data_IF_861366397661
#
_entry.id   IF_861366397661
#
_cell.length_a   1.000
_cell.length_b   1.000
_cell.length_c   1.000
_cell.angle_alpha   90.00
_cell.angle_beta   90.00
_cell.angle_gamma   90.00
#
_symmetry.space_group_name_H-M   'P 1'
#
loop_
_entity.id
_entity.type
_entity.pdbx_description
1 polymer ?
#
# COMPACT_ATOMS: atom_id res chain seq x y z
N UNK A 1 26.99 10.21 -21.90
CA UNK A 1 28.94 9.35 -21.37
C UNK A 1 29.10 7.87 -21.57
N UNK A 2 28.28 7.39 -20.72
CA UNK A 2 28.93 5.65 -20.45
C UNK A 2 28.27 5.02 -22.24
N UNK A 3 27.24 5.22 -22.64
CA UNK A 3 26.71 4.87 -23.78
C UNK A 3 28.01 4.99 -25.08
N UNK A 4 27.61 6.85 -24.82
CA UNK A 4 28.86 6.69 -26.13
C UNK A 4 30.45 6.33 -26.25
N UNK A 5 30.60 6.03 -24.97
CA UNK A 5 32.17 5.49 -25.05
C UNK A 5 32.15 4.05 -24.99
N UNK A 6 30.73 3.38 -25.52
CA UNK A 6 30.58 2.11 -26.36
C UNK A 6 30.63 1.75 -26.88
N UNK A 7 29.78 2.83 -27.97
CA UNK A 7 29.57 3.11 -29.49
C UNK A 7 31.46 3.48 -30.36
N UNK A 8 31.78 4.58 -29.04
CA UNK A 8 33.38 4.87 -29.59
C UNK A 8 34.09 3.26 -29.60
N UNK A 9 34.08 2.73 -28.55
CA UNK A 9 34.52 1.12 -28.91
C UNK A 9 34.29 0.31 -29.68
N UNK A 10 33.53 0.79 -30.51
CA UNK A 10 32.35 -0.48 -31.44
C UNK A 10 31.78 -1.17 -30.66
N UNK A 11 31.40 -1.17 -29.63
CA UNK A 11 30.58 -2.24 -28.72
C UNK A 11 28.83 -1.61 -28.89
N UNK A 12 28.28 -2.13 -30.12
CA UNK A 12 27.01 -1.84 -30.70
C UNK A 12 25.74 -3.03 -30.37
N UNK A 13 24.82 -2.75 -30.08
CA UNK A 13 23.38 -3.60 -30.05
C UNK A 13 23.50 -4.32 -28.28
N UNK A 14 24.55 -3.25 -27.45
CA UNK A 14 24.27 -3.77 -26.08
C UNK A 14 23.03 -3.08 -25.65
N UNK A 15 22.40 -4.02 -24.42
CA UNK A 15 21.33 -3.74 -23.94
C UNK A 15 21.32 -3.26 -22.78
N UNK A 16 20.64 -2.13 -22.25
CA UNK A 16 20.69 -1.41 -21.52
C UNK A 16 19.94 -2.22 -20.33
N UNK A 17 20.78 -2.72 -19.07
CA UNK A 17 20.17 -3.24 -17.66
C UNK A 17 19.37 -2.16 -17.02
N UNK A 18 18.31 -2.29 -16.45
CA UNK A 18 17.52 -1.22 -15.15
C UNK A 18 16.85 -2.41 -14.06
N UNK A 19 17.41 -1.99 -13.00
CA UNK A 19 16.36 -3.29 -11.80
C UNK A 19 15.27 -2.39 -11.21
N UNK A 20 14.14 -2.91 -10.64
CA UNK A 20 13.07 -2.34 -10.32
C UNK A 20 12.96 -2.56 -8.61
N UNK A 21 13.27 -1.41 -7.48
CA UNK A 21 12.95 -2.34 -6.44
C UNK A 21 12.45 -1.09 -5.61
N UNK A 22 12.13 -2.10 -4.55
CA UNK A 22 11.20 -0.90 -3.82
C UNK A 22 10.61 -2.01 -2.73
N UNK A 23 9.57 -1.76 -1.68
CA UNK A 23 9.21 -2.45 -0.69
C UNK A 23 7.86 -3.17 -1.57
N UNK A 24 7.09 -4.58 -0.97
CA UNK A 24 6.18 -4.97 -1.36
C UNK A 24 4.95 -4.09 -1.54
N UNK A 25 4.44 -4.60 -2.18
CA UNK A 25 2.94 -3.81 -3.21
C UNK A 25 2.95 -2.42 -3.29
N UNK A 26 4.45 -1.80 -3.23
CA UNK A 26 4.69 -0.53 -4.33
C UNK A 26 4.00 -0.71 -5.88
N UNK A 27 3.52 -1.55 -6.34
CA UNK A 27 3.79 -1.40 -8.23
C UNK A 27 4.70 -2.08 -9.10
N UNK A 28 5.48 -2.18 -8.56
CA UNK A 28 6.87 -3.10 -9.43
C UNK A 28 6.55 -3.81 -10.60
N UNK A 29 5.97 -4.52 -10.57
CA UNK A 29 5.25 -5.82 -11.15
C UNK A 29 4.54 -5.00 -12.19
N UNK A 30 3.62 -3.78 -11.31
CA UNK A 30 2.58 -3.34 -12.73
C UNK A 30 3.11 -2.44 -13.38
N UNK A 31 4.33 -1.80 -12.68
CA UNK A 31 5.02 -0.42 -13.63
C UNK A 31 5.58 -1.62 -14.96
N UNK A 32 6.36 -2.35 -14.83
CA UNK A 32 6.58 -3.31 -15.77
C UNK A 32 5.85 -3.52 -16.92
N UNK A 33 4.94 -4.30 -16.41
CA UNK A 33 3.93 -4.75 -16.96
C UNK A 33 3.35 -3.78 -17.91
N UNK A 34 3.49 -2.36 -17.72
CA UNK A 34 2.79 -1.37 -18.03
C UNK A 34 3.68 -1.36 -19.31
N UNK A 35 5.11 -0.79 -19.28
CA UNK A 35 6.31 -0.23 -20.14
C UNK A 35 6.59 -1.65 -20.80
N UNK A 36 6.18 -3.03 -20.12
CA UNK A 36 6.73 -4.36 -21.35
C UNK A 36 5.50 -4.60 -22.42
N UNK A 37 4.33 -3.54 -22.05
CA UNK A 37 2.83 -3.77 -23.28
C UNK A 37 2.47 -5.32 -22.90
N UNK A 38 3.10 -6.07 -21.84
CA UNK A 38 2.56 -7.33 -21.68
C UNK A 38 1.94 -7.97 -20.15
N UNK A 39 0.88 -8.48 -19.56
CA UNK A 39 1.01 -9.22 -18.57
C UNK A 39 1.91 -10.53 -18.15
N UNK A 40 3.21 -10.21 -18.47
CA UNK A 40 4.25 -11.41 -17.96
C UNK A 40 4.71 -11.31 -15.92
N UNK A 41 4.63 -10.45 -15.84
CA UNK A 41 4.93 -10.49 -14.54
C UNK A 41 3.96 -10.20 -13.76
N UNK A 42 4.02 -11.17 -12.59
CA UNK A 42 2.72 -12.02 -11.71
C UNK A 42 2.29 -9.95 -10.78
N UNK A 43 0.86 -9.53 -11.08
CA UNK A 43 0.57 -8.73 -10.49
C UNK A 43 -0.23 -9.11 -8.86
N UNK A 44 -0.33 -9.39 -7.72
CA UNK A 44 -1.48 -9.00 -6.99
C UNK A 44 -1.54 -8.30 -5.91
N UNK A 45 -1.98 -7.79 -5.00
CA UNK A 45 -2.38 -6.38 -3.85
C UNK A 45 -1.72 -7.16 -2.89
N UNK A 46 -1.36 -8.29 -2.33
CA UNK A 46 -0.33 -8.88 -1.51
C UNK A 46 0.73 -9.10 -1.50
N UNK A 47 1.50 -8.87 -0.21
CA UNK A 47 3.15 -8.95 -0.61
C UNK A 47 4.16 -10.37 -0.33
N UNK A 48 4.72 -10.60 -1.19
CA UNK A 48 5.40 -11.82 -1.46
C UNK A 48 4.63 -12.69 -3.11
N UNK A 49 4.43 -12.22 -3.82
CA UNK A 49 3.76 -12.51 -4.76
C UNK A 49 4.67 -12.76 -6.17
N UNK A 50 5.93 -11.55 -6.25
CA UNK A 50 7.07 -12.01 -6.80
C UNK A 50 8.22 -12.31 -5.81
N UNK A 51 8.46 -14.08 -6.43
CA UNK A 51 9.06 -14.65 -5.70
C UNK A 51 10.63 -15.02 -6.19
N UNK A 52 10.43 -14.79 -7.40
CA UNK A 52 12.21 -14.65 -8.36
C UNK A 52 12.32 -13.37 -8.93
N UNK A 53 13.79 -13.05 -9.73
CA UNK A 53 13.94 -12.44 -10.36
C UNK A 53 13.91 -12.68 -11.72
N UNK A 54 13.04 -11.84 -12.51
CA UNK A 54 12.84 -12.42 -13.92
C UNK A 54 13.30 -10.84 -15.11
N UNK A 55 13.92 -11.15 -15.82
CA UNK A 55 14.04 -10.21 -16.99
C UNK A 55 13.09 -10.24 -17.80
N UNK A 56 13.19 -8.51 -18.44
CA UNK A 56 11.39 -8.43 -19.21
C UNK A 56 12.14 -7.62 -20.12
N UNK A 57 12.29 -8.04 -21.59
CA UNK A 57 12.71 -7.15 -22.57
C UNK A 57 11.71 -5.87 -22.85
N UNK A 58 12.24 -4.45 -23.35
CA UNK A 58 11.33 -3.52 -23.31
C UNK A 58 11.59 -3.26 -24.54
N UNK A 59 10.73 -2.79 -25.79
CA UNK A 59 11.54 -2.54 -27.55
C UNK A 59 12.53 -3.15 -27.28
N UNK A 60 13.74 -2.18 -27.88
CA UNK A 60 15.12 -2.55 -28.47
C UNK A 60 15.73 -1.74 -27.66
N UNK A 61 16.59 -2.61 -26.93
CA UNK A 61 17.91 -2.48 -26.53
C UNK A 61 17.90 -1.71 -24.73
N UNK A 62 16.69 -2.04 -24.07
CA UNK A 62 16.67 -2.73 -22.50
C UNK A 62 15.60 -3.52 -22.29
N UNK A 63 15.76 -3.90 -21.04
CA UNK A 63 15.93 -4.75 -20.20
C UNK A 63 15.41 -4.13 -18.63
N UNK A 64 14.37 -4.63 -17.99
CA UNK A 64 13.78 -4.33 -16.65
C UNK A 64 14.30 -5.50 -16.10
N UNK A 65 14.48 -5.55 -15.00
CA UNK A 65 14.61 -6.84 -14.04
C UNK A 65 13.41 -6.72 -12.58
N UNK A 66 12.40 -7.01 -12.79
CA UNK A 66 11.52 -7.20 -11.90
C UNK A 66 12.04 -7.91 -10.27
N UNK A 67 12.18 -7.53 -9.33
CA UNK A 67 12.46 -8.34 -8.06
C UNK A 67 11.45 -8.27 -6.85
N UNK A 68 11.19 -9.49 -6.08
CA UNK A 68 10.70 -9.47 -4.81
C UNK A 68 10.65 -8.16 -4.07
N UNK A 69 9.65 -7.88 -3.87
CA UNK A 69 9.38 -6.55 -2.88
C UNK A 69 10.14 -6.90 -1.18
N UNK A 70 11.10 -5.98 -0.91
CA UNK A 70 11.85 -6.25 0.25
C UNK A 70 11.74 -5.16 1.37
N UNK A 71 11.99 -5.87 2.83
CA UNK A 71 11.58 -4.92 3.97
C UNK A 71 12.32 -5.19 4.49
N UNK A 72 13.22 -4.48 5.64
CA UNK A 72 14.13 -4.59 6.38
C UNK A 72 13.56 -5.47 7.83
N UNK A 73 14.49 -6.47 8.53
CA UNK A 73 13.80 -6.89 9.60
C UNK A 73 13.69 -6.52 10.39
N UNK A 74 14.06 -5.04 11.32
CA UNK A 74 13.53 -4.37 12.51
C UNK A 74 13.30 -3.12 12.01
N UNK A 75 11.64 -2.70 12.36
CA UNK A 75 11.85 -1.39 12.47
C UNK A 75 11.71 -0.28 13.59
N UNK A 76 12.89 0.36 13.32
CA UNK A 76 12.86 1.34 14.76
C UNK A 76 12.40 2.00 14.91
N UNK A 77 11.53 2.58 13.89
CA UNK A 77 10.94 3.75 14.11
C UNK A 77 9.37 2.91 13.73
N UNK A 78 8.64 2.95 15.27
CA UNK A 78 6.83 2.33 14.93
C UNK A 78 5.89 3.19 14.11
N UNK A 79 6.57 3.93 13.77
CA UNK A 79 5.34 5.14 12.59
C UNK A 79 5.69 4.33 11.14
N UNK A 80 6.39 4.57 11.45
CA UNK A 80 6.89 3.61 9.80
C UNK A 80 6.62 2.49 10.19
N UNK A 81 6.75 1.48 10.29
CA UNK A 81 6.38 -0.23 10.75
C UNK A 81 4.49 0.14 10.57
N UNK A 82 3.59 1.19 11.26
CA UNK A 82 2.40 1.37 11.16
C UNK A 82 2.42 2.01 9.48
N UNK A 83 2.62 3.03 9.06
CA UNK A 83 2.62 3.01 7.85
C UNK A 83 2.47 2.02 6.69
N UNK A 84 3.91 1.37 6.97
CA UNK A 84 4.18 0.37 6.07
C UNK A 84 2.76 -0.75 5.86
N UNK A 85 2.29 -0.79 7.25
CA UNK A 85 1.37 -1.95 7.43
C UNK A 85 0.09 -1.78 7.06
N UNK A 86 -0.16 -0.35 7.53
CA UNK A 86 -1.67 0.32 6.53
C UNK A 86 -1.63 0.71 5.26
N UNK A 87 -0.41 0.80 4.33
CA UNK A 87 -0.50 0.78 3.25
C UNK A 87 -0.27 -0.73 2.49
N UNK A 88 -0.60 -1.98 3.01
CA UNK A 88 -0.59 -3.33 2.79
C UNK A 88 1.43 -4.01 2.63
N UNK A 89 2.19 -3.06 3.18
CA UNK A 89 3.33 -4.07 2.43
C UNK A 89 3.46 -4.95 3.68
N UNK A 90 3.53 -5.38 4.53
CA UNK A 90 3.27 -6.30 5.77
C UNK A 90 1.97 -7.23 5.47
N UNK A 91 1.90 -8.56 5.41
CA UNK A 91 0.78 -9.24 5.23
C UNK A 91 0.01 -9.36 6.79
N UNK A 92 -1.57 -9.11 6.23
CA UNK A 92 -2.87 -8.88 7.29
C UNK A 92 -2.30 -10.19 8.55
N UNK A 93 -2.11 -11.64 7.71
CA UNK A 93 -2.23 -12.43 8.80
C UNK A 93 -1.36 -12.76 9.79
N UNK A 94 -0.53 -11.71 9.82
CA UNK A 94 1.00 -11.80 10.63
C UNK A 94 0.48 -10.62 11.34
N UNK A 95 -0.65 -9.76 11.27
CA UNK A 95 -0.93 -8.16 12.05
C UNK A 95 -1.63 -8.43 12.87
N UNK A 96 -2.07 -7.29 13.92
CA UNK A 96 -3.61 -7.37 14.66
C UNK A 96 -4.72 -6.36 13.79
N UNK A 97 -5.08 -6.82 13.03
CA UNK A 97 -5.79 -5.85 11.83
C UNK A 97 -7.10 -5.21 12.74
N UNK A 98 -7.44 -5.61 13.45
CA UNK A 98 -8.59 -4.60 14.56
C UNK A 98 -7.62 -3.56 15.06
N UNK A 99 -6.32 -3.69 15.88
CA UNK A 99 -6.00 -2.19 15.95
C UNK A 99 -5.10 -1.92 15.12
N UNK A 100 -4.80 -2.46 14.13
CA UNK A 100 -3.96 -1.50 12.98
C UNK A 100 -5.72 -0.90 12.35
N UNK A 101 -6.46 -0.85 12.01
CA UNK A 101 -7.43 -0.27 11.71
C UNK A 101 -7.79 0.81 12.38
N UNK A 102 -8.01 0.34 13.83
CA UNK A 102 -8.25 1.50 15.17
C UNK A 102 -7.25 2.72 14.28
N UNK A 103 -5.34 2.01 14.67
CA UNK A 103 -4.87 2.92 14.58
C UNK A 103 -4.71 3.81 13.11
N UNK A 104 -5.11 3.29 12.12
CA UNK A 104 -5.41 3.76 10.93
C UNK A 104 -6.67 5.24 10.92
N UNK A 105 -7.89 5.08 11.61
CA UNK A 105 -8.94 5.64 11.71
C UNK A 105 -8.30 7.16 13.04
N UNK A 106 -7.65 6.51 14.12
CA UNK A 106 -7.62 7.72 14.70
C UNK A 106 -6.39 8.75 13.98
N UNK A 107 -5.73 8.27 12.95
CA UNK A 107 -4.86 8.77 12.09
C UNK A 107 -5.23 9.62 11.02
N UNK A 108 -6.37 8.96 10.38
CA UNK A 108 -7.58 9.77 9.24
C UNK A 108 -8.70 10.59 9.81
N UNK A 109 -8.79 10.15 11.00
CA UNK A 109 -9.58 11.55 11.85
C UNK A 109 -8.85 13.00 11.89
N UNK A 110 -7.61 12.48 12.42
CA UNK A 110 -6.72 13.85 12.36
C UNK A 110 -6.33 14.82 11.16
N UNK A 111 -5.70 14.09 10.28
CA UNK A 111 -5.47 14.11 8.67
C UNK A 111 -6.86 14.44 7.89
N UNK A 112 -7.41 13.70 7.92
CA UNK A 112 -8.43 13.84 6.30
C UNK A 112 -10.08 13.51 7.35
N UNK A 113 -10.57 14.11 8.13
CA UNK A 113 -12.08 14.34 8.72
C UNK A 113 -13.19 14.02 7.73
N UNK A 114 -12.85 14.74 7.25
CA UNK A 114 -14.12 15.04 5.66
C UNK A 114 -14.57 13.84 5.39
N UNK A 115 -13.13 13.60 4.27
CA UNK A 115 -12.63 12.25 3.59
C UNK A 115 -13.57 10.62 4.40
N UNK A 116 -13.10 10.39 5.57
CA UNK A 116 -13.55 9.67 6.44
C UNK A 116 -15.65 9.95 6.54
N UNK A 117 -15.57 10.96 6.67
CA UNK A 117 -17.45 11.53 7.15
C UNK A 117 -17.95 11.02 6.18
N UNK A 118 -17.12 11.46 4.56
CA UNK A 118 -17.79 11.68 3.36
C UNK A 118 -18.12 10.24 2.76
N UNK A 119 -16.98 9.25 3.23
CA UNK A 119 -16.80 7.97 3.01
C UNK A 119 -18.38 6.84 3.70
N UNK A 120 -17.98 7.13 5.27
CA UNK A 120 -18.98 6.44 5.66
C UNK A 120 -20.28 7.22 6.43
N UNK A 121 -20.40 8.33 5.57
CA UNK A 121 -21.83 8.71 6.37
C UNK A 121 -22.05 9.37 7.83
N UNK A 122 -21.22 9.69 8.22
CA UNK A 122 -20.42 10.11 9.54
C UNK A 122 -20.81 12.03 10.05
N UNK A 123 -21.20 12.63 8.73
CA UNK A 123 -21.18 13.56 8.91
C UNK A 123 -21.64 14.68 10.38
N UNK A 124 -22.45 13.88 11.30
CA UNK A 124 -22.82 14.32 12.55
C UNK A 124 -21.92 13.64 13.43
N UNK A 125 -21.09 12.76 13.46
CA UNK A 125 -20.33 12.24 14.46
C UNK A 125 -18.97 13.36 14.61
N UNK A 126 -18.95 13.74 15.67
CA UNK A 126 -17.94 14.68 16.33
C UNK A 126 -16.82 13.79 16.36
N UNK A 127 -15.39 13.89 15.75
CA UNK A 127 -14.47 13.38 16.32
C UNK A 127 -13.67 13.11 17.32
N UNK A 128 -13.45 14.29 17.64
CA UNK A 128 -12.97 15.35 18.97
C UNK A 128 -13.29 14.45 20.57
N UNK A 129 -11.83 13.70 20.28
CA UNK A 129 -11.89 12.76 21.95
C UNK A 129 -12.44 11.51 21.64
N UNK A 130 -13.42 10.81 20.41
CA UNK A 130 -13.52 9.60 20.33
C UNK A 130 -12.09 8.84 19.74
N UNK A 131 -12.15 7.77 20.93
CA UNK A 131 -11.48 6.74 20.05
C UNK A 131 -11.56 5.71 18.67
N UNK A 132 -10.95 5.75 18.13
CA UNK A 132 -10.94 4.29 17.05
C UNK A 132 -11.37 3.68 17.06
N UNK A 133 -11.38 3.22 18.16
CA UNK A 133 -12.59 1.98 18.37
C UNK A 133 -14.17 2.46 17.80
N UNK A 134 -14.34 3.85 19.18
CA UNK A 134 -15.87 3.93 18.46
C UNK A 134 -16.01 3.85 17.39
N UNK A 135 -14.96 5.03 16.78
CA UNK A 135 -15.39 5.26 15.46
C UNK A 135 -15.49 3.72 14.44
N UNK A 136 -14.62 3.03 14.81
CA UNK A 136 -14.78 1.47 13.94
C UNK A 136 -16.34 1.12 13.96
N UNK A 137 -16.81 0.96 15.39
CA UNK A 137 -18.29 0.50 15.99
C UNK A 137 -19.09 1.19 14.68
N UNK A 138 -19.04 2.73 15.07
CA UNK A 138 -20.11 3.12 14.39
C UNK A 138 -20.03 3.14 12.87
N UNK A 139 -19.33 2.83 12.00
CA UNK A 139 -18.55 2.22 10.55
C UNK A 139 -19.03 1.04 10.33
N UNK A 140 -19.22 0.25 10.76
CA UNK A 140 -19.77 -0.96 11.29
C UNK A 140 -21.01 -1.18 11.26
N UNK A 141 -21.44 -0.20 11.87
CA UNK A 141 -23.11 -0.01 12.05
C UNK A 141 -23.86 0.32 11.02
N UNK A 142 -23.18 1.31 10.27
CA UNK A 142 -23.79 2.52 9.36
C UNK A 142 -23.49 1.17 8.14
N UNK A 143 -22.72 0.28 7.96
CA UNK A 143 -22.28 -0.62 7.12
C UNK A 143 -23.27 -1.89 7.44
N UNK A 144 -24.15 -2.48 8.04
CA UNK A 144 -24.84 -3.18 8.72
C UNK A 144 -23.58 -4.37 9.06
N UNK A 145 -22.84 -4.34 9.92
CA UNK A 145 -21.90 -5.09 9.68
C UNK A 145 -22.40 -5.65 11.23
N UNK A 146 -23.21 -6.75 11.09
CA UNK A 146 -24.14 -7.41 12.44
C UNK A 146 -23.79 -8.95 12.81
N UNK A 147 -22.99 -8.88 13.75
CA UNK A 147 -23.04 -10.72 14.60
C UNK A 147 -24.26 -10.36 15.33
N UNK A 148 -24.50 -12.31 15.75
CA UNK A 148 -25.73 -12.65 16.14
C UNK A 148 -25.79 -11.85 17.69
N UNK A 149 -27.00 -11.25 18.40
CA UNK A 149 -27.09 -10.39 19.29
C UNK A 149 -27.15 -9.16 19.38
N UNK A 150 -27.14 -8.55 17.90
CA UNK A 150 -26.78 -6.75 17.48
C UNK A 150 -25.51 -6.56 17.98
N UNK A 151 -24.57 -6.96 18.62
CA UNK A 151 -23.25 -6.79 18.94
C UNK A 151 -22.53 -6.38 17.09
N UNK A 152 -21.25 -5.13 16.92
CA UNK A 152 -20.51 -5.19 15.79
C UNK A 152 -19.67 -5.97 15.46
N UNK A 153 -19.53 -6.21 14.19
CA UNK A 153 -18.33 -7.63 13.43
C UNK A 153 -17.54 -6.11 13.17
N UNK A 154 -17.00 -6.08 13.96
CA UNK A 154 -15.32 -5.34 14.44
C UNK A 154 -14.52 -5.88 13.17
N UNK A 155 -14.04 -7.44 13.35
CA UNK A 155 -12.91 -7.87 12.14
C UNK A 155 -13.31 -7.94 10.88
N UNK A 156 -14.75 -7.64 10.37
CA UNK A 156 -15.15 -7.54 9.13
C UNK A 156 -14.82 -5.69 8.59
N UNK A 157 -15.43 -5.29 9.63
CA UNK A 157 -15.47 -3.88 9.76
C UNK A 157 -13.84 -3.46 9.70
N UNK A 158 -12.70 -3.61 10.02
CA UNK A 158 -11.24 -3.81 9.95
C UNK A 158 -10.78 -4.10 8.67
N UNK A 159 -10.93 -5.51 8.31
CA UNK A 159 -10.73 -5.88 7.10
C UNK A 159 -10.97 -4.88 6.07
N UNK A 160 -12.75 -4.34 5.87
CA UNK A 160 -13.06 -3.85 5.16
C UNK A 160 -12.72 -2.11 4.78
N UNK A 161 -12.19 -1.23 5.81
CA UNK A 161 -11.36 -0.45 5.96
C UNK A 161 -9.99 -0.51 5.50
N UNK A 162 -9.37 -1.37 6.08
CA UNK A 162 -8.23 -1.34 5.26
C UNK A 162 -8.43 -1.51 3.86
N UNK A 163 -8.78 -2.57 3.22
CA UNK A 163 -9.18 -2.64 1.73
C UNK A 163 -9.62 -1.61 0.85
N UNK A 164 -10.21 -0.70 1.56
CA UNK A 164 -10.86 0.63 1.29
C UNK A 164 -9.41 1.91 1.27
N UNK A 165 -9.34 1.72 2.31
CA UNK A 165 -7.93 2.70 2.59
C UNK A 165 -7.11 2.55 0.94
N UNK A 166 -6.21 1.29 1.23
CA UNK A 166 -5.55 0.76 0.21
C UNK A 166 -5.84 0.79 -1.17
N UNK A 167 -7.34 0.70 -1.66
CA UNK A 167 -7.85 0.86 -2.92
C UNK A 167 -7.86 2.55 -3.57
N UNK A 168 -7.59 3.51 -1.94
CA UNK A 168 -7.87 4.96 -2.61
C UNK A 168 -9.58 5.41 -2.27
N UNK A 169 -10.19 4.38 -1.44
CA UNK A 169 -11.63 5.01 -1.86
C UNK A 169 -12.33 5.94 -0.67
N UNK A 170 -11.29 6.05 0.36
CA UNK A 170 -11.58 6.93 1.14
C UNK A 170 -11.43 8.32 0.68
N UNK A 171 -10.51 8.22 -0.12
CA UNK A 171 -9.95 9.58 -0.73
C UNK A 171 -8.28 9.31 -1.04
N UNK A 172 -7.73 10.88 -1.77
CA UNK A 172 -6.17 10.92 -1.56
C UNK A 172 -5.85 11.25 -0.81
N UNK A 173 -5.14 10.03 0.29
CA UNK A 173 -4.31 10.19 1.41
C UNK A 173 -2.91 10.19 1.36
N UNK A 174 -2.08 10.86 1.85
CA UNK A 174 -0.86 11.03 1.82
C UNK A 174 -0.51 10.75 3.61
N UNK A 175 -0.23 9.98 4.05
CA UNK A 175 0.35 9.81 5.42
C UNK A 175 1.49 10.50 6.17
N UNK A 176 2.27 10.92 5.20
CA UNK A 176 3.49 11.62 5.97
C UNK A 176 3.69 13.47 5.15
N UNK A 177 3.81 14.15 5.87
CA UNK A 177 4.27 15.50 4.76
C UNK A 177 6.05 15.83 5.09
N UNK A 178 5.82 16.57 4.35
CA UNK A 178 7.51 17.05 4.01
C UNK A 178 7.01 18.03 5.35
N UNK A 179 8.68 17.65 6.52
CA UNK A 179 8.67 18.58 7.68
C UNK A 179 8.12 17.58 9.04
N UNK A 180 7.35 16.54 8.94
CA UNK A 180 6.72 15.42 10.07
C UNK A 180 8.59 15.19 10.27
N UNK A 181 8.24 14.83 11.66
CA UNK A 181 9.35 14.10 12.74
C UNK A 181 8.78 13.00 12.63
N UNK A 182 9.52 12.06 11.48
CA UNK A 182 9.26 10.65 11.59
C UNK A 182 10.51 10.00 12.72
#
# INVERSE_FOLDING_TARGET
RQIETWKQKGMVGRTIRVMVIGVPNVGKSSLINRLSHGNHAAVENRPGVTRTNQWFPIGKGLDLLDTPGVLWPKFENKIVGEHLAFTGAVKDDVLDTENLAVRLLELLCRLYPDALQARYRLEKLDFSGLDGWKILEAIGQKRGMLISGGEIDTERASIMLLDEFRAGKIGKITLERVGDTI
#
